data_IF_603352136318
#
_entry.id   IF_603352136318
#
_cell.length_a   1.000
_cell.length_b   1.000
_cell.length_c   1.000
_cell.angle_alpha   90.00
_cell.angle_beta   90.00
_cell.angle_gamma   90.00
#
_symmetry.space_group_name_H-M   'P 1'
#
loop_
_entity.id
_entity.type
_entity.pdbx_description
1 polymer ?
#
# COMPACT_ATOMS: atom_id res chain seq x y z
N UNK A 1 -13.78 -16.62 14.36
CA UNK A 1 -14.41 -15.54 13.98
C UNK A 1 -15.81 -15.08 15.17
N UNK A 2 -15.19 -13.69 15.48
CA UNK A 2 -16.26 -13.46 16.23
C UNK A 2 -17.93 -12.82 16.23
N UNK A 3 -18.56 -13.24 16.34
CA UNK A 3 -20.09 -12.97 15.43
C UNK A 3 -20.65 -12.01 16.03
N UNK A 4 -20.03 -11.33 17.06
CA UNK A 4 -20.86 -9.49 17.77
C UNK A 4 -19.80 -8.96 17.60
N UNK A 5 -19.60 -7.84 17.16
CA UNK A 5 -18.44 -7.03 17.38
C UNK A 5 -17.06 -6.98 16.64
N UNK A 6 -16.38 -6.14 16.80
CA UNK A 6 -15.42 -5.85 15.82
C UNK A 6 -14.41 -6.27 16.72
N UNK A 7 -13.28 -7.40 16.19
CA UNK A 7 -11.82 -7.61 16.28
C UNK A 7 -11.15 -6.39 16.47
N UNK A 8 -10.91 -6.68 18.08
CA UNK A 8 -9.55 -5.76 18.45
C UNK A 8 -7.99 -5.25 17.95
N UNK A 9 -8.15 -4.69 17.09
CA UNK A 9 -7.01 -3.88 16.31
C UNK A 9 -5.79 -4.61 17.54
N UNK A 10 -5.08 -4.99 16.90
CA UNK A 10 -2.93 -5.43 17.60
C UNK A 10 -2.78 -4.03 17.24
N UNK A 11 -1.66 -3.32 18.17
CA UNK A 11 -0.98 -2.50 18.08
C UNK A 11 0.34 -2.86 17.57
N UNK A 12 1.43 -2.37 16.81
CA UNK A 12 2.18 -2.59 16.17
C UNK A 12 3.69 -1.92 16.42
N UNK A 13 4.22 -2.55 17.14
CA UNK A 13 5.70 -2.04 17.53
C UNK A 13 6.04 -0.92 16.48
N UNK A 14 6.67 -0.10 16.93
CA UNK A 14 7.81 1.13 15.85
C UNK A 14 9.21 0.02 15.01
N UNK A 15 9.23 0.21 14.33
CA UNK A 15 10.54 -0.41 13.24
C UNK A 15 11.80 0.01 14.26
N UNK A 16 12.63 -0.62 14.39
CA UNK A 16 14.07 -0.55 15.92
C UNK A 16 14.63 0.49 15.01
N UNK A 17 14.67 0.43 13.97
CA UNK A 17 16.04 1.89 13.30
C UNK A 17 15.20 3.13 12.76
N UNK A 18 14.28 3.30 12.49
CA UNK A 18 13.60 4.38 12.19
C UNK A 18 12.32 4.98 13.11
N UNK A 19 12.01 4.03 13.66
CA UNK A 19 10.79 4.47 15.05
C UNK A 19 9.33 4.57 14.40
N UNK A 20 8.95 3.94 13.17
CA UNK A 20 8.07 4.65 12.48
C UNK A 20 6.86 2.97 12.15
N UNK A 21 5.96 3.08 12.69
CA UNK A 21 4.66 1.99 12.86
C UNK A 21 4.17 1.57 11.75
N UNK A 22 4.39 2.59 10.45
CA UNK A 22 3.68 2.18 9.06
C UNK A 22 5.18 1.37 8.30
N UNK A 23 6.50 1.69 8.57
CA UNK A 23 7.40 0.90 7.91
C UNK A 23 7.27 -0.30 9.16
N UNK A 24 6.96 -0.90 9.92
CA UNK A 24 6.58 -2.09 10.53
C UNK A 24 5.56 -2.74 10.17
N UNK A 25 4.49 -1.88 9.72
CA UNK A 25 3.43 -2.91 8.57
C UNK A 25 3.82 -3.25 7.18
N UNK A 26 5.10 -1.82 6.78
CA UNK A 26 5.58 -2.61 5.58
C UNK A 26 6.43 -3.89 5.30
N UNK A 27 6.55 -3.81 6.60
CA UNK A 27 8.22 -5.14 6.92
C UNK A 27 7.21 -6.60 6.94
N UNK A 28 5.82 -6.32 7.92
CA UNK A 28 5.22 -7.41 8.01
C UNK A 28 4.32 -7.65 6.48
N UNK A 29 4.07 -6.83 5.62
CA UNK A 29 3.65 -7.47 4.45
C UNK A 29 4.61 -8.03 3.45
N UNK A 30 6.01 -7.32 3.39
CA UNK A 30 6.90 -8.42 2.99
C UNK A 30 7.56 -9.55 3.59
N UNK A 31 7.29 -9.83 4.97
CA UNK A 31 7.46 -11.28 5.66
C UNK A 31 6.99 -11.57 5.07
N UNK A 32 7.93 -13.17 4.66
CA UNK A 32 7.28 -14.81 4.31
C UNK A 32 7.62 -15.59 5.32
N UNK A 33 6.50 -16.85 5.34
CA UNK A 33 6.80 -17.82 6.21
C UNK A 33 7.10 -17.21 8.16
N UNK A 34 6.84 -16.38 8.20
CA UNK A 34 7.48 -15.59 9.79
C UNK A 34 8.91 -14.94 9.90
N UNK A 35 9.06 -15.15 8.38
CA UNK A 35 10.83 -14.83 8.75
C UNK A 35 10.81 -13.11 8.44
N UNK A 36 11.06 -12.32 10.27
CA UNK A 36 10.64 -11.50 10.24
C UNK A 36 11.97 -10.38 9.94
N UNK A 37 12.94 -11.26 10.25
CA UNK A 37 14.60 -10.76 10.12
C UNK A 37 14.50 -10.49 9.16
N UNK A 38 14.51 -11.40 7.64
CA UNK A 38 15.00 -11.50 6.53
C UNK A 38 13.91 -9.62 6.39
N UNK A 39 12.84 -10.25 5.93
CA UNK A 39 11.96 -8.68 6.08
C UNK A 39 12.45 -7.64 6.22
N UNK A 40 13.19 -7.50 7.52
CA UNK A 40 13.62 -6.42 7.68
C UNK A 40 15.08 -5.78 7.19
N UNK A 41 15.64 -6.85 6.78
CA UNK A 41 17.10 -6.44 6.35
C UNK A 41 16.81 -5.95 4.45
N UNK A 42 15.92 -7.02 4.09
CA UNK A 42 15.07 -6.23 2.83
C UNK A 42 14.34 -4.83 2.87
N UNK A 43 13.92 -4.54 3.55
CA UNK A 43 12.97 -3.50 3.77
C UNK A 43 14.10 -2.21 4.09
N UNK A 44 15.52 -2.72 4.49
CA UNK A 44 16.22 -1.30 4.90
C UNK A 44 17.48 -1.43 3.85
N UNK A 45 17.72 -2.27 3.59
CA UNK A 45 18.50 -1.87 2.31
C UNK A 45 17.96 -1.39 1.09
N UNK A 46 16.39 -1.58 0.80
CA UNK A 46 15.50 -0.95 0.12
C UNK A 46 15.77 0.43 0.02
N UNK A 47 15.30 0.89 1.30
CA UNK A 47 15.36 2.45 1.63
C UNK A 47 16.72 3.02 1.45
N UNK A 48 17.41 2.50 2.12
CA UNK A 48 18.81 2.88 1.85
C UNK A 48 19.63 3.18 0.28
N UNK A 49 19.00 1.86 -0.12
CA UNK A 49 19.42 1.96 -1.85
C UNK A 49 18.45 3.08 -2.72
N UNK A 50 17.61 3.40 -2.34
CA UNK A 50 16.09 4.15 -2.77
C UNK A 50 17.06 5.84 -2.44
N UNK A 51 17.62 5.97 -0.85
CA UNK A 51 18.07 7.25 -0.12
C UNK A 51 19.28 7.10 -1.13
N UNK A 52 20.28 6.59 -1.46
CA UNK A 52 21.40 6.92 -2.22
C UNK A 52 21.26 7.12 -3.20
N UNK A 53 20.43 6.77 -4.23
CA UNK A 53 19.82 6.78 -5.58
C UNK A 53 19.62 8.67 -5.88
N UNK A 54 18.54 8.73 -4.86
CA UNK A 54 17.81 9.82 -5.22
C UNK A 54 18.44 11.30 -4.27
N UNK A 55 19.38 10.50 -3.60
CA UNK A 55 20.10 12.08 -2.78
C UNK A 55 19.15 12.79 -1.22
N UNK A 56 17.94 11.75 -1.30
CA UNK A 56 17.20 12.16 0.05
C UNK A 56 17.13 11.18 1.11
N UNK A 57 16.31 11.59 2.07
CA UNK A 57 16.52 10.92 3.54
C UNK A 57 15.35 9.24 3.43
N UNK A 58 15.96 8.50 3.78
CA UNK A 58 15.01 7.28 3.81
C UNK A 58 13.76 7.43 4.02
N UNK A 59 13.31 7.95 4.95
CA UNK A 59 12.57 8.22 5.61
C UNK A 59 10.83 9.31 4.76
N UNK A 60 11.65 10.01 3.93
CA UNK A 60 11.60 10.91 3.06
C UNK A 60 10.76 9.89 1.97
N UNK A 61 11.55 9.54 1.46
CA UNK A 61 11.45 8.38 0.10
C UNK A 61 10.06 7.65 0.47
N UNK A 62 10.11 7.20 1.78
CA UNK A 62 9.03 6.23 2.34
C UNK A 62 7.83 6.94 2.35
N UNK A 63 7.67 8.08 2.89
CA UNK A 63 6.79 8.71 3.22
C UNK A 63 6.06 9.68 1.83
N UNK A 64 6.53 9.95 0.90
CA UNK A 64 6.25 10.63 -0.11
C UNK A 64 5.75 9.18 -1.10
N UNK A 65 6.84 8.29 -1.21
CA UNK A 65 6.34 7.45 -1.92
C UNK A 65 4.72 6.69 -1.47
N UNK A 66 4.38 6.54 -0.37
CA UNK A 66 3.28 6.75 0.38
C UNK A 66 1.54 7.48 0.56
N UNK A 67 2.17 8.64 0.13
CA UNK A 67 1.62 9.28 -0.06
C UNK A 67 1.05 9.18 -1.54
N UNK A 68 2.30 9.35 -2.46
CA UNK A 68 1.93 9.44 -3.78
C UNK A 68 0.93 7.60 -4.19
N UNK A 69 0.95 6.62 -3.31
CA UNK A 69 0.32 5.52 -3.72
C UNK A 69 -0.98 5.47 -2.71
N UNK A 70 -1.27 6.08 -1.69
CA UNK A 70 -2.52 5.94 -1.01
C UNK A 70 -3.99 6.53 -1.82
N UNK A 71 -4.91 5.86 -1.63
CA UNK A 71 -5.89 6.14 -2.71
C UNK A 71 -6.74 6.75 -1.58
N UNK A 72 -7.96 7.75 -2.63
CA UNK A 72 -9.17 8.42 -2.20
C UNK A 72 -10.51 7.50 -1.83
N UNK A 73 -10.72 7.22 -3.41
CA UNK A 73 -11.65 6.20 -3.17
C UNK A 73 -11.36 5.06 -3.92
N UNK A 74 -12.28 3.96 -2.90
CA UNK A 74 -11.99 2.62 -3.80
C UNK A 74 -13.60 2.38 -5.01
N UNK A 75 -14.01 1.24 -4.70
CA UNK A 75 -15.28 0.73 -5.21
C UNK A 75 -15.81 -0.64 -4.86
N UNK A 76 -16.66 -0.72 -4.09
CA UNK A 76 -17.02 -1.86 -3.63
C UNK A 76 -19.05 -2.52 -4.59
N UNK A 77 -18.49 -3.69 -4.74
CA UNK A 77 -20.06 -4.19 -5.03
C UNK A 77 -21.25 -4.06 -4.20
N UNK A 78 -22.10 -4.11 -4.54
CA UNK A 78 -22.94 -4.19 -4.17
C UNK A 78 -24.56 -4.79 -5.20
N UNK A 79 -25.06 -5.36 -4.53
CA UNK A 79 -26.19 -6.20 -5.15
C UNK A 79 -27.68 -5.38 -4.97
N UNK A 80 -28.37 -5.04 -5.71
CA UNK A 80 -29.40 -3.98 -5.76
C UNK A 80 -30.89 -4.58 -7.11
N UNK A 81 -31.87 -4.89 -6.42
CA UNK A 81 -32.36 -5.80 -7.47
C UNK A 81 -32.05 -6.75 -8.54
N UNK A 82 -31.06 -7.63 -7.84
CA UNK A 82 -30.97 -8.52 -8.28
C UNK A 82 -29.55 -8.41 -9.53
N UNK A 83 -28.96 -7.24 -9.59
CA UNK A 83 -28.04 -6.55 -10.52
C UNK A 83 -26.92 -6.14 -9.32
N UNK A 84 -25.47 -6.47 -9.89
CA UNK A 84 -24.30 -5.98 -8.93
C UNK A 84 -23.83 -4.33 -9.71
N UNK A 85 -24.39 -3.73 -8.88
CA UNK A 85 -23.42 -2.48 -8.77
C UNK A 85 -22.24 -2.06 -8.48
N UNK A 86 -20.90 -1.62 -8.66
CA UNK A 86 -19.88 -1.26 -8.37
C UNK A 86 -19.90 0.46 -8.04
N UNK A 87 -20.10 1.06 -6.70
CA UNK A 87 -20.10 1.76 -5.87
C UNK A 87 -19.22 2.42 -5.51
N UNK A 88 -18.69 3.52 -5.63
CA UNK A 88 -17.56 4.24 -5.25
C UNK A 88 -17.68 5.00 -4.03
N UNK A 89 -16.57 4.63 -3.22
CA UNK A 89 -16.83 4.64 -1.51
C UNK A 89 -15.67 5.87 -1.21
N UNK A 90 -15.54 6.41 -0.29
CA UNK A 90 -14.29 7.19 0.20
C UNK A 90 -13.64 5.78 1.17
N UNK A 91 -12.16 6.04 1.60
CA UNK A 91 -11.62 5.02 1.78
C UNK A 91 -11.61 5.76 3.21
N UNK A 92 -11.48 4.79 4.36
CA UNK A 92 -10.77 5.45 5.77
C UNK A 92 -9.54 5.26 5.67
N UNK A 93 -8.94 6.32 6.67
CA UNK A 93 -7.19 6.72 6.49
C UNK A 93 -6.56 5.46 6.52
N UNK A 94 -6.94 4.71 7.69
CA UNK A 94 -5.96 3.19 7.94
C UNK A 94 -6.64 2.73 6.85
N UNK A 95 -7.42 2.54 6.32
CA UNK A 95 -7.44 1.41 4.73
C UNK A 95 -6.46 2.16 3.82
N UNK A 96 -6.40 3.15 3.70
CA UNK A 96 -5.48 4.06 3.00
C UNK A 96 -4.02 3.48 2.55
N UNK A 97 -3.57 3.52 3.73
CA UNK A 97 -2.02 2.78 4.81
C UNK A 97 -2.07 1.59 4.18
N UNK A 98 -3.14 0.46 4.11
CA UNK A 98 -2.89 -0.51 4.13
C UNK A 98 -2.82 -0.98 2.39
N UNK A 99 -3.56 -0.66 1.67
CA UNK A 99 -3.66 -0.54 0.38
C UNK A 99 -2.74 0.09 0.05
N UNK A 100 -2.16 0.57 0.04
CA UNK A 100 -1.02 1.23 -0.51
C UNK A 100 0.20 0.35 -0.36
N UNK A 101 0.27 0.10 1.14
CA UNK A 101 1.48 -1.30 1.61
C UNK A 101 1.37 -2.32 0.53
N UNK A 102 0.28 -2.88 0.18
CA UNK A 102 -0.38 -3.88 -0.28
C UNK A 102 0.05 -4.06 -1.52
N UNK A 103 -0.17 -2.54 -2.56
CA UNK A 103 0.34 -2.21 -3.53
C UNK A 103 1.55 -1.95 -4.28
N UNK A 104 2.09 -1.59 -3.04
CA UNK A 104 3.87 -1.08 -3.13
C UNK A 104 4.77 -2.58 -2.86
N UNK A 105 4.27 -3.59 -2.58
CA UNK A 105 4.75 -4.92 -2.34
C UNK A 105 4.19 -5.67 -3.36
N UNK A 106 3.15 -5.70 -3.70
CA UNK A 106 2.64 -6.63 -5.09
C UNK A 106 2.71 -6.34 -6.04
N UNK A 107 3.17 -4.88 -6.29
CA UNK A 107 4.12 -4.13 -7.83
C UNK A 107 5.46 -4.79 -7.78
N UNK A 108 6.38 -4.79 -6.28
CA UNK A 108 7.51 -4.83 -6.53
C UNK A 108 8.00 -5.85 -6.98
N UNK A 109 6.98 -7.16 -6.10
CA UNK A 109 7.07 -8.78 -6.69
C UNK A 109 7.18 -9.03 -8.21
N UNK A 110 6.22 -8.40 -8.85
CA UNK A 110 5.83 -7.76 -10.31
C UNK A 110 7.05 -7.75 -11.10
N UNK A 111 8.33 -6.89 -10.50
CA UNK A 111 9.43 -6.49 -11.48
C UNK A 111 10.21 -8.16 -11.54
N UNK A 112 11.05 -7.29 -12.72
CA UNK A 112 11.99 -8.16 -13.38
C UNK A 112 13.33 -8.12 -12.69
N UNK A 113 13.52 -6.90 -11.75
CA UNK A 113 14.97 -7.11 -10.64
C UNK A 113 15.35 -7.84 -10.40
N UNK A 114 16.50 -8.83 -9.90
CA UNK A 114 17.12 -9.79 -9.30
C UNK A 114 16.20 -10.08 -7.62
N UNK A 115 16.75 -9.18 -6.92
CA UNK A 115 16.05 -9.70 -5.55
C UNK A 115 15.20 -8.66 -4.88
N UNK A 116 14.82 -9.34 -4.24
CA UNK A 116 13.22 -8.30 -3.49
C UNK A 116 14.01 -7.09 -3.13
N UNK A 117 14.78 -6.95 -2.64
CA UNK A 117 15.63 -5.71 -2.30
C UNK A 117 15.90 -4.58 -3.19
N UNK A 118 16.22 -5.01 -4.07
CA UNK A 118 15.82 -4.34 -5.21
C UNK A 118 14.72 -4.03 -6.23
N UNK A 119 13.89 -5.06 -6.43
CA UNK A 119 12.51 -4.49 -6.43
C UNK A 119 11.58 -3.54 -5.67
N UNK A 120 12.09 -3.57 -4.69
CA UNK A 120 11.04 -2.68 -3.55
C UNK A 120 12.24 -1.58 -3.39
N UNK A 121 13.21 -1.36 -4.34
CA UNK A 121 14.01 -0.31 -4.04
C UNK A 121 13.29 0.39 -5.31
N UNK A 122 13.05 0.00 -6.48
CA UNK A 122 12.78 0.22 -7.88
C UNK A 122 11.85 1.15 -7.82
N UNK A 123 10.71 -0.25 -7.02
CA UNK A 123 9.07 0.31 -6.76
C UNK A 123 9.01 1.92 -5.63
N UNK A 124 9.91 2.06 -4.60
CA UNK A 124 9.68 3.11 -3.87
C UNK A 124 10.29 4.16 -4.81
N UNK A 125 11.34 3.96 -5.23
CA UNK A 125 11.78 5.19 -6.45
C UNK A 125 10.92 5.74 -7.25
N UNK A 126 10.18 4.85 -8.06
CA UNK A 126 9.24 5.18 -8.97
C UNK A 126 8.08 5.82 -8.53
N UNK A 127 7.96 5.17 -7.28
CA UNK A 127 6.37 5.81 -6.34
C UNK A 127 6.90 7.14 -5.69
N UNK A 128 7.91 7.06 -5.08
CA UNK A 128 8.34 8.63 -4.99
C UNK A 128 8.45 9.81 -6.40
N UNK A 129 8.04 9.62 -7.48
CA UNK A 129 8.31 10.31 -8.55
C UNK A 129 6.92 9.64 -9.21
N UNK A 130 6.25 10.11 -8.42
CA UNK A 130 4.61 9.66 -9.08
C UNK A 130 4.66 8.65 -9.98
N UNK A 131 5.14 7.60 -9.96
CA UNK A 131 5.38 6.33 -10.99
C UNK A 131 5.29 5.58 -10.97
N UNK A 132 5.46 4.15 -11.73
CA UNK A 132 5.36 2.65 -11.16
C UNK A 132 3.95 2.01 -10.67
N UNK A 133 4.02 0.58 -10.92
CA UNK A 133 3.16 -0.25 -10.67
C UNK A 133 1.73 0.19 -9.67
N UNK A 134 2.28 0.55 -8.64
CA UNK A 134 1.40 1.05 -7.31
C UNK A 134 0.91 2.41 -7.80
N UNK A 135 1.37 3.35 -8.00
CA UNK A 135 0.60 4.75 -8.73
C UNK A 135 -1.09 4.33 -9.62
N UNK A 136 0.27 3.39 -10.77
CA UNK A 136 -0.22 3.04 -11.71
C UNK A 136 -2.23 2.28 -11.13
N UNK A 137 -1.76 1.23 -10.04
CA UNK A 137 -3.25 0.87 -9.05
C UNK A 137 -3.81 1.67 -8.81
N UNK A 138 -3.45 2.59 -8.10
CA UNK A 138 -4.36 4.15 -7.16
C UNK A 138 -5.11 4.30 -8.78
N UNK A 139 -4.29 4.92 -9.85
CA UNK A 139 -5.17 5.60 -10.76
C UNK A 139 -6.09 4.86 -11.66
N UNK A 140 -5.61 3.47 -11.97
CA UNK A 140 -6.80 2.77 -12.61
C UNK A 140 -8.40 3.10 -10.91
N UNK A 141 -7.92 2.74 -9.84
CA UNK A 141 -9.15 2.80 -8.85
C UNK A 141 -9.65 3.57 -9.03
N UNK A 142 -9.26 4.83 -8.90
CA UNK A 142 -9.82 5.99 -9.05
C UNK A 142 -10.84 6.20 -10.29
N UNK A 143 -9.99 5.49 -11.37
CA UNK A 143 -10.55 5.45 -12.68
C UNK A 143 -11.97 5.05 -12.95
N UNK A 144 -11.95 4.08 -12.35
CA UNK A 144 -13.25 3.19 -11.83
C UNK A 144 -14.21 3.82 -11.33
N UNK A 145 -13.59 4.56 -9.83
CA UNK A 145 -14.36 5.09 -9.09
C UNK A 145 -15.06 6.31 -9.89
N UNK A 146 -14.39 7.01 -10.30
CA UNK A 146 -15.26 8.26 -11.66
C UNK A 146 -16.21 7.72 -12.33
N UNK A 147 -16.14 6.45 -13.05
CA UNK A 147 -16.31 5.90 -14.22
C UNK A 147 -17.73 5.24 -13.91
N UNK A 148 -18.24 4.91 -12.52
CA UNK A 148 -18.94 4.31 -11.65
C UNK A 148 -19.68 5.84 -10.48
N UNK A 149 -19.33 7.02 -11.15
CA UNK A 149 -19.71 8.01 -9.94
C UNK A 149 -21.68 7.77 -10.21
N UNK A 150 -22.08 7.91 -11.02
CA UNK A 150 -23.29 7.96 -11.32
C UNK A 150 -24.25 7.05 -10.05
N UNK A 151 -23.44 5.72 -9.63
CA UNK A 151 -23.98 5.05 -8.41
C UNK A 151 -23.49 5.04 -7.40
N UNK A 152 -23.36 6.03 -7.06
CA UNK A 152 -22.61 6.84 -5.56
C UNK A 152 -23.83 6.83 -4.80
N UNK A 153 -25.06 7.67 -5.50
CA UNK A 153 -26.52 6.78 -4.33
C UNK A 153 -26.91 5.78 -4.05
N UNK A 154 -26.06 4.79 -4.47
CA UNK A 154 -26.67 3.49 -4.17
C UNK A 154 -25.49 3.11 -2.55
N UNK A 155 -24.96 4.29 -2.13
CA UNK A 155 -23.62 4.57 -1.00
C UNK A 155 -24.82 3.81 0.37
N UNK A 156 -24.27 2.72 1.45
CA UNK A 156 -25.02 2.89 2.05
C UNK A 156 -24.79 3.61 3.88
#
# INVERSE_FOLDING_TARGET
MPRRGGVPKRDVLPAPIYGNKVLTKLINQVMLDGKKGTAQTIVYDALKKSSEKLGVEPMDVFNQAMNNVMPVLEVKARRVGGSNYQVPIEIRPERRQTLAIRWIVASARKRSDRDMCNKLASELMDAYNNAGGAVKKKEDTHRMAEANKAFAHYRW
#
